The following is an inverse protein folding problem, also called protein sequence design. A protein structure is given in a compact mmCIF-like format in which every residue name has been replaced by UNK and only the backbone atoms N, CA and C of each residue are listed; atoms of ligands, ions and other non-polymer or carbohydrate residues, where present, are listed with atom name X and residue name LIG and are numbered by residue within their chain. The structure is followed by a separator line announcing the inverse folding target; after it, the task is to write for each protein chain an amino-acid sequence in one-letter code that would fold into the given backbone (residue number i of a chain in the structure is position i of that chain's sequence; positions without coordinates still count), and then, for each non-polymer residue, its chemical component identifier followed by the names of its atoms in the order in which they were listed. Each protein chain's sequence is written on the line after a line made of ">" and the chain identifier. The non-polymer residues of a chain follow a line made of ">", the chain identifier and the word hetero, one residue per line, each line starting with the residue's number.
data_IF_055917341588
#
_entry.id   IF_055917341588
#
_cell.length_a   1.000
_cell.length_b   1.000
_cell.length_c   1.000
_cell.angle_alpha   90.00
_cell.angle_beta   90.00
_cell.angle_gamma   90.00
#
_symmetry.space_group_name_H-M   'P 1'
#
loop_
_entity.id
_entity.type
_entity.pdbx_description
1 polymer ?
#
# COMPACT_ATOMS: atom_id res chain seq x y z
N UNK A 1 -29.04 -14.92 -64.70
CA UNK A 1 -28.03 -15.02 -64.20
C UNK A 1 -27.53 -13.93 -63.69
N UNK A 2 -27.93 -13.32 -62.60
CA UNK A 2 -28.20 -11.94 -63.04
C UNK A 2 -26.99 -11.10 -61.95
N UNK A 3 -26.04 -10.43 -62.18
CA UNK A 3 -24.68 -9.91 -61.89
C UNK A 3 -25.68 -8.95 -60.85
N UNK A 4 -26.15 -8.90 -59.74
CA UNK A 4 -26.45 -7.93 -58.87
C UNK A 4 -24.84 -6.51 -58.71
N UNK A 5 -25.24 -5.38 -59.38
CA UNK A 5 -24.49 -4.54 -58.82
C UNK A 5 -24.19 -4.19 -57.78
N UNK A 6 -23.43 -4.71 -56.54
CA UNK A 6 -22.92 -4.64 -55.18
C UNK A 6 -22.31 -3.21 -54.87
N UNK A 7 -22.50 -2.47 -55.72
CA UNK A 7 -21.94 -1.07 -55.48
C UNK A 7 -22.22 -0.50 -54.11
N UNK A 8 -23.44 -0.61 -53.67
CA UNK A 8 -23.71 -0.70 -52.03
C UNK A 8 -22.91 -0.99 -51.09
N UNK A 9 -21.83 -2.51 -51.38
CA UNK A 9 -21.72 -3.45 -50.54
C UNK A 9 -20.11 -3.12 -50.35
N UNK A 10 -19.55 -2.49 -52.02
CA UNK A 10 -18.28 -1.87 -51.52
C UNK A 10 -18.22 -0.55 -51.00
N UNK A 11 -19.57 0.73 -51.25
CA UNK A 11 -19.16 1.83 -50.21
C UNK A 11 -19.80 1.39 -49.08
N UNK A 12 -20.49 0.04 -48.67
CA UNK A 12 -19.93 -0.57 -47.36
C UNK A 12 -18.53 -0.53 -47.11
N UNK A 13 -17.79 -1.24 -47.82
CA UNK A 13 -16.72 -2.15 -47.28
C UNK A 13 -16.34 -0.83 -47.19
N UNK A 14 -15.94 0.49 -47.41
CA UNK A 14 -14.99 1.26 -48.11
C UNK A 14 -15.70 2.47 -46.40
N UNK A 15 -16.57 2.70 -46.00
CA UNK A 15 -17.18 3.61 -45.21
C UNK A 15 -16.72 2.85 -43.79
N UNK A 16 -16.90 1.26 -43.98
CA UNK A 16 -16.53 0.91 -42.62
C UNK A 16 -15.03 0.45 -42.40
N UNK A 17 -14.21 0.81 -43.33
CA UNK A 17 -12.84 1.32 -43.52
C UNK A 17 -12.25 2.11 -43.12
N UNK A 18 -12.91 3.18 -43.31
CA UNK A 18 -12.57 5.04 -43.41
C UNK A 18 -12.71 4.99 -42.16
N UNK A 19 -13.86 4.20 -41.25
CA UNK A 19 -14.28 4.31 -39.67
C UNK A 19 -13.00 3.67 -38.77
N UNK A 20 -12.36 2.52 -38.83
CA UNK A 20 -11.24 2.12 -38.38
C UNK A 20 -10.14 3.03 -39.02
N UNK A 21 -9.83 3.79 -40.20
CA UNK A 21 -9.07 4.40 -40.14
C UNK A 21 -9.11 5.68 -39.11
N UNK A 22 -9.84 6.15 -38.90
CA UNK A 22 -10.17 7.52 -37.69
C UNK A 22 -10.57 6.92 -36.31
N UNK A 23 -10.32 5.89 -35.81
CA UNK A 23 -10.15 5.84 -34.54
C UNK A 23 -9.87 6.82 -33.56
N UNK A 24 -9.96 7.32 -32.94
CA UNK A 24 -9.44 8.21 -31.84
C UNK A 24 -8.43 7.31 -31.07
N UNK A 25 -7.27 7.89 -31.60
CA UNK A 25 -5.99 7.64 -30.46
C UNK A 25 -5.83 8.06 -29.23
N UNK A 26 -6.91 6.87 -28.52
CA UNK A 26 -6.76 7.20 -26.63
C UNK A 26 -5.02 7.65 -26.50
N UNK A 27 -4.95 8.80 -26.44
CA UNK A 27 -3.72 9.70 -26.12
C UNK A 27 -3.41 8.77 -24.48
N UNK A 28 -3.02 7.91 -24.57
CA UNK A 28 -2.19 7.66 -22.94
C UNK A 28 -1.69 8.76 -22.44
N UNK A 29 -1.94 9.40 -21.36
CA UNK A 29 -1.51 10.41 -20.62
C UNK A 29 0.04 10.40 -20.64
N UNK A 30 0.68 11.32 -21.34
CA UNK A 30 2.07 11.42 -20.83
C UNK A 30 2.92 10.82 -19.33
N UNK A 31 3.38 9.34 -19.58
CA UNK A 31 4.31 9.34 -18.32
C UNK A 31 4.19 10.59 -17.56
N UNK A 32 3.82 10.68 -16.18
CA UNK A 32 4.21 11.58 -15.50
C UNK A 32 5.43 11.89 -15.11
N UNK A 33 6.27 13.12 -15.67
CA UNK A 33 8.09 13.27 -14.91
C UNK A 33 7.83 13.04 -13.35
N UNK A 34 8.45 11.69 -12.90
CA UNK A 34 8.80 12.08 -11.45
C UNK A 34 9.88 11.84 -11.58
N UNK A 35 10.44 12.37 -10.41
CA UNK A 35 12.47 12.02 -9.55
C UNK A 35 11.80 11.01 -8.71
N UNK A 36 10.90 10.18 -8.16
CA UNK A 36 10.86 9.05 -7.44
C UNK A 36 11.23 7.89 -8.74
N UNK A 37 11.73 6.67 -7.83
CA UNK A 37 12.07 5.54 -8.08
C UNK A 37 11.08 4.87 -8.05
N UNK A 38 10.15 4.41 -7.90
CA UNK A 38 8.72 3.63 -8.10
C UNK A 38 7.74 4.82 -7.52
N UNK A 39 6.33 4.49 -8.77
CA UNK A 39 5.41 5.10 -7.93
C UNK A 39 3.98 4.30 -8.39
N UNK A 40 2.79 4.11 -7.81
CA UNK A 40 1.52 3.92 -7.98
C UNK A 40 0.75 4.66 -7.41
N UNK A 41 -0.43 4.63 -8.80
CA UNK A 41 -1.60 5.48 -8.25
C UNK A 41 -2.40 4.56 -8.91
N UNK A 42 -3.70 4.43 -7.50
CA UNK A 42 -4.61 3.69 -7.85
C UNK A 42 -6.48 4.08 -7.99
N UNK A 43 -6.76 3.95 -8.97
CA UNK A 43 -8.95 4.13 -8.21
C UNK A 43 -8.68 3.15 -7.17
N UNK A 44 -8.97 3.76 -5.44
CA UNK A 44 -9.82 3.23 -4.79
C UNK A 44 -11.02 1.95 -5.01
N UNK A 45 -12.02 2.59 -5.41
CA UNK A 45 -13.29 2.34 -5.71
C UNK A 45 -13.15 1.04 -6.61
N UNK A 46 -12.38 0.82 -7.71
CA UNK A 46 -12.37 0.07 -8.53
C UNK A 46 -11.06 -0.58 -8.40
N UNK A 47 -9.98 -0.44 -7.96
CA UNK A 47 -8.92 -0.62 -7.49
C UNK A 47 -7.95 -1.09 -9.00
N UNK A 48 -8.61 0.34 -9.66
CA UNK A 48 -7.77 0.74 -11.54
C UNK A 48 -6.93 1.29 -11.31
N UNK A 49 -5.17 0.60 -11.17
CA UNK A 49 -3.96 1.28 -11.85
C UNK A 49 -4.77 2.60 -12.67
N UNK A 50 -4.39 3.81 -12.66
CA UNK A 50 -4.27 4.94 -13.32
C UNK A 50 -2.79 5.25 -13.50
N UNK A 51 -1.62 4.98 -12.68
CA UNK A 51 -0.63 5.12 -13.13
C UNK A 51 0.46 4.19 -11.94
N UNK A 52 1.52 3.40 -13.11
CA UNK A 52 2.44 2.88 -12.60
C UNK A 52 3.96 3.40 -13.06
N UNK A 53 5.13 3.04 -12.16
CA UNK A 53 6.59 3.28 -12.91
C UNK A 53 7.03 2.11 -11.73
N UNK A 54 7.67 1.44 -12.03
CA UNK A 54 8.49 0.19 -11.08
C UNK A 54 7.88 0.18 -10.25
N UNK A 55 6.43 -0.15 -10.13
CA UNK A 55 5.45 -0.44 -8.96
C UNK A 55 5.57 -1.64 -8.06
N UNK A 56 6.19 -2.73 -8.99
CA UNK A 56 6.85 -4.18 -8.25
C UNK A 56 7.75 -3.92 -8.06
N UNK A 57 9.23 -3.33 -8.06
CA UNK A 57 10.14 -3.20 -7.76
C UNK A 57 10.38 -3.14 -6.23
N UNK A 58 11.04 -3.99 -5.68
CA UNK A 58 11.36 -4.33 -4.60
C UNK A 58 12.36 -3.43 -3.58
N UNK A 59 11.76 -2.38 -3.03
CA UNK A 59 12.46 -1.02 -2.29
C UNK A 59 12.76 -0.90 -0.83
N UNK A 60 13.81 -0.41 -0.08
CA UNK A 60 13.61 -0.46 1.27
C UNK A 60 12.34 0.57 1.84
N UNK A 61 11.25 0.60 2.47
CA UNK A 61 10.17 1.44 2.33
C UNK A 61 9.94 1.99 3.47
N UNK A 62 11.39 1.71 4.09
CA UNK A 62 11.38 2.37 5.34
C UNK A 62 10.12 2.69 6.57
N UNK A 63 9.68 4.04 7.16
CA UNK A 63 8.68 4.09 8.44
C UNK A 63 7.47 3.27 7.21
N UNK A 64 7.25 4.08 5.96
CA UNK A 64 5.87 2.63 5.60
C UNK A 64 5.84 1.71 6.21
N UNK A 65 6.70 0.80 6.30
CA UNK A 65 6.57 -0.17 7.40
C UNK A 65 5.41 -0.20 8.54
N UNK A 66 5.00 1.23 9.47
CA UNK A 66 4.17 1.15 10.29
C UNK A 66 2.83 1.18 10.04
N UNK A 67 2.59 1.46 8.16
CA UNK A 67 1.21 1.16 7.83
C UNK A 67 0.41 0.25 8.05
N UNK A 68 1.25 -1.16 8.07
CA UNK A 68 1.38 -2.29 8.12
C UNK A 68 1.17 -2.96 10.37
N UNK A 69 2.27 -2.31 10.75
CA UNK A 69 1.73 -2.41 12.23
C UNK A 69 0.46 -1.43 12.85
N UNK A 70 -0.33 -0.82 12.31
CA UNK A 70 -1.06 0.17 12.55
C UNK A 70 -2.22 -0.65 12.55
N UNK A 71 -2.58 -1.45 10.92
CA UNK A 71 -3.58 -2.70 10.37
C UNK A 71 -3.35 -3.52 11.47
N UNK A 72 -2.48 -4.05 11.90
CA UNK A 72 -2.52 -5.48 12.69
C UNK A 72 -3.09 -4.97 14.54
N UNK A 73 -2.38 -3.97 14.83
CA UNK A 73 -3.11 -2.93 16.10
C UNK A 73 -4.26 -3.17 15.85
N UNK A 74 -5.34 -2.30 15.05
CA UNK A 74 -6.50 -2.21 14.65
C UNK A 74 -7.22 -3.42 14.47
N UNK A 75 -6.65 -4.21 13.60
CA UNK A 75 -7.17 -4.95 13.53
C UNK A 75 -7.14 -6.12 14.59
N UNK A 76 -6.53 -6.05 16.22
CA UNK A 76 -6.54 -6.99 17.56
C UNK A 76 -7.53 -6.58 18.13
N UNK A 77 -8.01 -5.22 18.02
CA UNK A 77 -8.97 -4.38 19.07
C UNK A 77 -8.49 -3.62 20.05
N UNK A 78 -9.20 -3.35 21.12
CA UNK A 78 -9.23 -2.78 22.04
C UNK A 78 -8.06 -1.66 22.29
N UNK A 79 -8.47 -1.05 21.93
CA UNK A 79 -7.58 0.30 21.59
C UNK A 79 -7.62 1.18 22.96
N UNK A 80 -8.39 1.09 23.60
CA UNK A 80 -8.23 1.90 25.10
C UNK A 80 -7.22 0.73 26.03
N UNK A 81 -6.74 -0.23 25.59
CA UNK A 81 -5.76 -0.91 26.84
C UNK A 81 -4.82 -0.66 26.54
N UNK A 82 -4.26 -0.38 28.43
CA UNK A 82 -3.02 0.15 28.79
C UNK A 82 -2.48 -0.80 28.74
N UNK A 83 -0.80 -0.60 27.77
CA UNK A 83 0.29 -0.94 27.51
C UNK A 83 1.33 -0.55 28.58
N UNK A 84 2.04 -0.83 29.09
CA UNK A 84 3.13 -0.84 29.93
C UNK A 84 4.18 -0.72 29.32
N UNK A 85 5.27 0.33 29.13
CA UNK A 85 5.98 0.49 28.33
C UNK A 85 7.39 -0.21 29.09
N UNK A 86 8.28 -1.29 27.75
CA UNK A 86 9.37 -2.29 27.94
C UNK A 86 10.56 -1.56 27.89
N UNK A 87 11.68 -2.02 28.68
CA UNK A 87 13.08 -1.46 28.22
C UNK A 87 13.67 -1.35 26.94
N UNK A 88 12.97 -2.35 26.04
CA UNK A 88 12.62 -2.60 25.08
C UNK A 88 12.22 -1.68 24.15
N UNK A 89 11.28 -1.57 24.19
CA UNK A 89 10.38 0.00 23.47
C UNK A 89 11.76 1.19 24.02
N UNK A 90 11.75 1.19 25.30
CA UNK A 90 12.48 2.96 25.64
C UNK A 90 13.73 3.32 24.83
N UNK A 91 14.84 1.64 24.59
CA UNK A 91 15.71 1.26 24.07
C UNK A 91 16.08 1.68 22.72
N UNK A 92 14.73 1.28 22.38
CA UNK A 92 14.31 1.67 20.32
C UNK A 92 14.23 3.28 19.75
N UNK A 93 15.52 3.54 19.41
CA UNK A 93 15.52 5.42 18.70
C UNK A 93 14.95 5.64 17.84
N UNK A 94 15.95 6.76 16.99
CA UNK A 94 15.62 7.31 15.97
C UNK A 94 14.87 7.91 16.00
N UNK A 95 13.38 7.97 14.91
CA UNK A 95 12.02 8.82 15.26
C UNK A 95 11.32 8.12 16.93
N UNK A 96 11.12 8.75 17.90
CA UNK A 96 11.15 8.96 19.21
C UNK A 96 10.27 10.04 19.45
N UNK A 97 8.57 8.95 20.63
CA UNK A 97 8.46 10.12 21.66
C UNK A 97 8.94 10.18 22.92
N UNK A 98 10.25 9.40 23.11
CA UNK A 98 10.88 9.12 24.08
C UNK A 98 10.24 8.74 25.44
N UNK A 99 9.85 7.73 24.94
CA UNK A 99 8.90 6.65 25.93
C UNK A 99 9.95 6.03 27.19
N UNK A 100 9.54 5.82 28.25
CA UNK A 100 10.56 5.70 29.28
C UNK A 100 9.61 4.53 29.95
N UNK A 101 10.42 3.02 30.22
CA UNK A 101 10.22 2.03 30.78
C UNK A 101 9.02 2.20 32.28
N UNK A 102 8.30 1.59 32.25
CA UNK A 102 6.89 1.72 33.15
C UNK A 102 6.09 1.93 32.88
N UNK A 103 6.24 3.97 32.05
CA UNK A 103 5.25 4.41 31.54
C UNK A 103 3.74 3.60 31.00
N UNK A 104 2.99 4.44 31.11
CA UNK A 104 1.79 3.35 30.21
C UNK A 104 0.68 4.76 29.48
N UNK A 105 0.26 4.06 28.73
CA UNK A 105 0.15 4.39 27.49
C UNK A 105 -1.22 3.46 26.64
N UNK A 106 -2.63 4.41 26.47
CA UNK A 106 -3.53 3.74 25.90
C UNK A 106 -3.01 2.58 24.02
N UNK A 107 -3.24 1.98 23.54
CA UNK A 107 -3.16 1.70 22.02
C UNK A 107 -3.26 2.74 21.10
N UNK A 108 -4.49 3.13 21.66
CA UNK A 108 -4.85 4.69 20.99
C UNK A 108 -3.51 5.69 20.75
N UNK A 109 -3.18 6.05 22.25
CA UNK A 109 -2.11 6.65 22.10
C UNK A 109 -1.03 6.60 21.45
N UNK A 110 -0.88 5.83 21.55
CA UNK A 110 0.52 4.56 21.12
C UNK A 110 0.69 4.37 19.10
N UNK A 111 -0.97 4.42 19.25
CA UNK A 111 -1.17 4.49 17.64
C UNK A 111 -0.93 5.73 16.94
N UNK A 112 -1.00 7.05 18.18
CA UNK A 112 -1.01 8.28 17.42
C UNK A 112 0.51 8.70 17.24
N UNK A 113 1.50 8.17 18.44
CA UNK A 113 2.61 8.14 18.04
C UNK A 113 3.48 7.34 17.00
N UNK A 114 2.80 6.46 16.50
CA UNK A 114 2.99 5.56 15.48
C UNK A 114 3.00 6.32 14.32
N UNK A 115 1.90 7.14 14.27
CA UNK A 115 1.66 7.36 12.73
C UNK A 115 1.80 8.82 12.51
N UNK A 116 1.73 9.62 13.65
CA UNK A 116 1.97 11.09 13.33
C UNK A 116 3.79 11.64 13.40
N UNK A 117 4.47 11.14 14.80
CA UNK A 117 6.22 11.58 14.43
C UNK A 117 6.36 10.20 14.56
N UNK A 118 6.21 8.96 13.28
CA UNK A 118 6.59 7.78 13.01
C UNK A 118 7.50 7.02 14.60
N UNK A 119 7.10 7.27 15.55
CA UNK A 119 7.75 6.84 16.37
C UNK A 119 8.08 5.11 16.54
N UNK A 120 9.16 4.74 16.70
CA UNK A 120 9.71 3.86 16.68
C UNK A 120 9.34 2.65 17.65
N UNK A 121 9.59 3.96 19.18
CA UNK A 121 9.67 2.91 20.91
C UNK A 121 8.46 2.89 20.58
N UNK A 122 7.02 3.64 19.88
CA UNK A 122 5.62 3.06 19.61
C UNK A 122 5.56 1.86 19.38
N UNK A 123 5.71 1.53 18.05
CA UNK A 123 5.83 0.62 17.54
C UNK A 123 6.38 -0.98 17.94
N UNK A 124 7.53 -0.80 18.91
CA UNK A 124 7.93 -1.82 19.45
C UNK A 124 6.98 -2.12 21.01
N UNK A 125 6.19 -0.96 21.54
CA UNK A 125 5.54 -1.29 22.09
C UNK A 125 4.27 -1.69 22.12
N UNK A 126 3.54 -1.67 20.89
CA UNK A 126 2.38 -2.08 20.15
C UNK A 126 2.96 -3.54 19.62
N UNK A 127 3.59 -3.63 18.89
CA UNK A 127 3.98 -5.18 18.88
C UNK A 127 4.11 -6.12 20.27
N UNK A 128 5.14 -5.82 20.91
CA UNK A 128 5.15 -6.10 22.40
C UNK A 128 3.56 -6.32 22.57
N UNK A 129 2.52 -5.76 22.70
CA UNK A 129 1.15 -5.78 23.34
C UNK A 129 0.08 -6.39 22.41
N UNK A 130 0.70 -6.59 21.43
CA UNK A 130 -0.07 -7.87 20.20
C UNK A 130 0.33 -9.50 20.30
N UNK A 131 1.41 -9.19 20.05
CA UNK A 131 2.25 -10.25 20.09
C UNK A 131 2.60 -11.12 20.91
N UNK A 132 3.39 -10.28 21.71
CA UNK A 132 3.92 -10.66 23.12
C UNK A 132 5.64 -10.26 22.65
N UNK A 133 5.83 -9.80 21.37
CA UNK A 133 7.47 -10.05 21.35
C UNK A 133 7.16 -9.20 19.86
N UNK A 134 8.68 -8.83 19.95
CA UNK A 134 8.49 -7.91 18.00
C UNK A 134 8.84 -9.42 17.34
N UNK A 135 9.43 -10.32 17.20
CA UNK A 135 9.49 -11.20 16.86
C UNK A 135 8.53 -12.19 16.01
N UNK A 136 6.98 -12.23 17.16
CA UNK A 136 6.06 -12.72 16.96
C UNK A 136 5.36 -11.63 16.21
N UNK A 137 4.90 -10.71 16.36
CA UNK A 137 4.55 -9.52 15.78
C UNK A 137 5.14 -9.40 13.89
N UNK A 138 6.23 -9.57 14.27
CA UNK A 138 7.07 -9.72 12.42
C UNK A 138 6.72 -10.66 11.66
N UNK A 139 6.46 -11.87 12.41
CA UNK A 139 6.00 -13.21 11.62
C UNK A 139 4.34 -13.13 11.39
N UNK A 140 3.74 -12.28 12.32
CA UNK A 140 2.16 -12.12 11.89
C UNK A 140 2.09 -10.68 10.70
N UNK A 141 3.24 -10.29 10.86
CA UNK A 141 3.07 -8.78 9.40
C UNK A 141 3.31 -9.73 8.25
N UNK A 142 4.13 -10.62 8.06
CA UNK A 142 4.26 -11.94 7.20
C UNK A 142 3.67 -12.42 6.76
N UNK A 143 2.73 -12.77 7.54
CA UNK A 143 1.21 -13.15 7.90
C UNK A 143 -0.02 -12.76 6.96
N UNK A 144 0.33 -11.67 7.27
CA UNK A 144 -0.73 -10.48 7.13
C UNK A 144 -0.05 -10.57 5.33
N UNK A 145 0.95 -9.99 4.63
CA UNK A 145 1.49 -9.68 3.65
C UNK A 145 1.00 -10.87 2.54
N UNK A 146 1.10 -11.91 3.25
CA UNK A 146 0.54 -13.23 1.96
C UNK A 146 -0.86 -12.85 2.03
N UNK A 147 -1.44 -13.37 2.95
CA UNK A 147 -3.14 -13.23 3.01
C UNK A 147 -3.82 -11.87 2.40
N UNK A 148 -3.14 -10.48 2.15
CA UNK A 148 -2.96 -9.51 1.05
C UNK A 148 -2.74 -9.66 0.10
N UNK A 149 -1.98 -10.94 -0.67
CA UNK A 149 -1.24 -11.03 -1.57
C UNK A 149 -0.33 -10.41 -2.18
N UNK A 150 0.76 -9.70 -1.25
CA UNK A 150 1.55 -8.74 -1.44
C UNK A 150 3.05 -9.81 -1.52
N UNK A 151 3.15 -10.20 -2.47
CA UNK A 151 4.43 -11.35 -3.28
C UNK A 151 5.41 -10.61 -3.30
N UNK A 152 5.93 -8.91 -3.26
CA UNK A 152 6.87 -8.41 -3.39
C UNK A 152 7.02 -7.99 -1.92
N UNK A 153 6.74 -7.94 -0.81
CA UNK A 153 6.80 -7.86 0.64
C UNK A 153 7.31 -8.37 1.50
N UNK A 154 8.23 -8.26 2.63
CA UNK A 154 8.91 -9.32 3.58
C UNK A 154 9.32 -8.06 4.80
N UNK A 155 8.62 -8.56 6.33
CA UNK A 155 9.34 -7.61 6.98
C UNK A 155 10.02 -8.41 7.84
N UNK A 156 10.71 -7.68 8.76
CA UNK A 156 11.99 -8.34 9.10
C UNK A 156 12.38 -7.72 11.10
#
# INVERSE_FOLDING_TARGET
>A
MIFKNNRNLWLFIFVFFLVILFQPKAEAASAADISAKAAILIDEDSGRVLFAENAEQRLPEASLTKIMTALLVIENGDLDKNVVISKNAEETGESSIWLEEGEVLSRNELLYALMLPSANDAAVALAESVAGSEQLFVSQMNDRARELNLQNTHFA
#
